data_IF_306249785798
#
_entry.id   IF_306249785798
#
_cell.length_a   1.000
_cell.length_b   1.000
_cell.length_c   1.000
_cell.angle_alpha   90.00
_cell.angle_beta   90.00
_cell.angle_gamma   90.00
#
_symmetry.space_group_name_H-M   'P 1'
#
loop_
_entity.id
_entity.type
_entity.pdbx_description
1 polymer ?
#
# COMPACT_ATOMS: atom_id res chain seq x y z
N UNK A 1 4.81 9.29 -4.07
CA UNK A 1 6.12 9.71 -3.04
C UNK A 1 5.40 10.65 -2.67
N UNK A 2 6.70 10.71 -1.61
CA UNK A 2 6.44 12.66 -0.63
C UNK A 2 7.76 12.63 -0.39
N UNK A 3 8.54 14.07 -1.15
CA UNK A 3 9.46 14.29 -1.33
C UNK A 3 9.76 15.31 0.05
N UNK A 4 8.45 16.48 0.70
CA UNK A 4 8.99 17.10 1.23
C UNK A 4 7.52 17.56 1.92
N UNK A 5 7.04 18.34 2.17
CA UNK A 5 5.86 18.43 2.98
C UNK A 5 4.67 17.49 2.54
N UNK A 6 3.65 17.25 3.82
CA UNK A 6 2.60 16.74 3.85
C UNK A 6 1.96 17.11 4.80
N UNK A 7 1.00 17.73 4.58
CA UNK A 7 0.23 18.55 6.13
C UNK A 7 -1.32 18.76 5.48
N UNK A 8 -2.41 17.99 6.79
CA UNK A 8 -3.54 17.98 6.27
C UNK A 8 -3.71 17.69 5.09
N UNK A 9 -4.53 18.48 4.18
CA UNK A 9 -5.38 17.69 2.74
C UNK A 9 -4.70 16.83 2.16
N UNK A 10 -3.04 17.19 2.48
CA UNK A 10 -2.24 16.16 1.60
C UNK A 10 -2.49 14.56 2.28
N UNK A 11 -3.10 14.28 3.48
CA UNK A 11 -2.92 12.68 4.13
C UNK A 11 -4.22 12.48 3.08
N UNK A 12 -4.96 12.83 2.46
CA UNK A 12 -6.20 12.11 1.53
C UNK A 12 -5.69 11.48 0.76
N UNK A 13 -4.37 12.29 -0.50
CA UNK A 13 -3.87 11.31 -1.35
C UNK A 13 -3.09 10.53 -0.93
N UNK A 14 -2.06 10.49 0.15
CA UNK A 14 -1.59 9.94 0.86
C UNK A 14 -1.99 8.48 1.00
N UNK A 15 -3.11 8.52 1.92
CA UNK A 15 -3.98 7.12 1.79
C UNK A 15 -4.78 6.94 0.98
N UNK A 16 -4.73 7.09 0.06
CA UNK A 16 -5.82 7.00 -1.61
C UNK A 16 -5.00 6.20 -2.52
N UNK A 17 -3.35 5.93 -2.17
CA UNK A 17 -2.48 4.99 -2.40
C UNK A 17 -2.16 4.34 -1.60
N UNK A 18 -2.23 2.79 -2.67
CA UNK A 18 -1.83 1.69 -1.78
C UNK A 18 -0.40 1.43 -0.88
N UNK A 19 0.71 2.69 -1.68
CA UNK A 19 1.66 2.24 -1.43
C UNK A 19 2.02 3.70 -1.12
N UNK A 20 3.24 4.10 -0.16
CA UNK A 20 3.93 5.42 0.28
C UNK A 20 5.13 5.48 0.03
N UNK A 21 6.06 5.94 0.16
CA UNK A 21 7.60 6.11 -0.05
C UNK A 21 7.93 7.77 0.39
N UNK A 22 8.79 8.04 1.20
CA UNK A 22 9.00 9.56 0.95
C UNK A 22 10.76 9.60 1.63
N UNK A 23 10.74 10.73 1.45
CA UNK A 23 12.16 11.37 1.82
C UNK A 23 12.28 11.41 2.71
N UNK A 24 13.44 11.12 3.42
CA UNK A 24 14.14 11.35 4.77
C UNK A 24 13.67 12.40 5.71
N UNK A 25 14.04 13.19 4.85
CA UNK A 25 14.04 14.52 5.21
C UNK A 25 12.52 15.06 4.75
N UNK A 26 11.22 14.65 4.45
CA UNK A 26 10.19 14.83 4.39
C UNK A 26 9.47 15.32 5.38
N UNK A 27 8.33 16.09 5.34
CA UNK A 27 7.84 16.61 6.62
C UNK A 27 6.23 15.95 6.68
N UNK A 28 6.14 15.81 7.91
CA UNK A 28 4.80 15.17 8.07
C UNK A 28 3.71 16.12 9.32
N UNK A 29 2.64 16.16 9.66
CA UNK A 29 1.48 17.37 10.13
C UNK A 29 0.27 17.55 10.20
N UNK A 30 -0.35 17.48 11.93
CA UNK A 30 -1.51 17.56 11.24
C UNK A 30 -1.94 19.04 12.20
N UNK A 31 -1.35 20.22 11.61
CA UNK A 31 -1.53 21.70 12.15
C UNK A 31 -2.71 22.21 12.19
N UNK A 32 -3.94 21.19 12.07
CA UNK A 32 -5.38 21.77 12.63
C UNK A 32 -5.01 22.26 13.63
N UNK A 33 -4.83 21.39 14.46
CA UNK A 33 -5.26 21.92 16.11
C UNK A 33 -4.70 23.61 16.53
N UNK A 34 -3.45 23.81 15.81
CA UNK A 34 -3.06 25.38 15.71
C UNK A 34 -4.11 26.80 15.52
N UNK A 35 -5.01 26.10 14.31
CA UNK A 35 -6.20 27.12 13.99
C UNK A 35 -7.39 26.41 14.93
N UNK A 36 -7.16 25.96 15.97
CA UNK A 36 -8.41 26.12 16.87
C UNK A 36 -9.52 24.58 16.39
N UNK A 37 -9.18 23.94 14.86
CA UNK A 37 -9.81 22.96 14.79
C UNK A 37 -9.02 21.35 14.35
N UNK A 38 -10.54 20.79 14.54
CA UNK A 38 -9.55 19.11 14.52
C UNK A 38 -9.30 18.86 13.02
N UNK A 39 -8.09 17.55 13.12
CA UNK A 39 -7.88 17.82 11.41
C UNK A 39 -9.29 16.64 10.67
N UNK A 40 -9.42 18.05 10.10
CA UNK A 40 -10.74 17.30 9.08
C UNK A 40 -10.23 16.83 7.90
N UNK A 41 -11.52 16.86 6.87
CA UNK A 41 -11.77 16.46 5.76
C UNK A 41 -10.64 15.38 5.58
N UNK A 42 -10.85 14.34 6.33
CA UNK A 42 -10.79 12.66 6.52
C UNK A 42 -8.96 12.38 7.13
N UNK A 43 -8.61 13.38 7.14
CA UNK A 43 -6.94 13.71 7.97
C UNK A 43 -7.34 12.86 9.26
N UNK A 44 -7.96 12.90 10.14
CA UNK A 44 -8.01 11.83 11.23
C UNK A 44 -8.39 10.70 11.19
N UNK A 45 -9.16 10.23 10.08
CA UNK A 45 -9.18 8.97 9.67
C UNK A 45 -8.37 8.20 9.25
N UNK A 46 -7.22 8.73 8.06
CA UNK A 46 -6.35 8.35 7.85
C UNK A 46 -5.35 8.17 9.25
N UNK A 47 -5.48 9.39 9.92
CA UNK A 47 -4.49 8.45 10.82
C UNK A 47 -4.56 7.27 12.14
N UNK A 48 -5.92 7.34 11.92
CA UNK A 48 -6.20 6.24 12.64
C UNK A 48 -5.88 4.94 11.80
N UNK A 49 -6.12 5.13 10.76
CA UNK A 49 -6.32 4.09 10.10
C UNK A 49 -4.60 3.47 10.00
N UNK A 50 -3.87 4.63 9.60
CA UNK A 50 -2.51 4.13 9.41
C UNK A 50 -1.43 4.23 10.27
N UNK A 51 -1.82 4.41 11.42
CA UNK A 51 -1.10 4.63 12.78
C UNK A 51 -1.98 4.20 13.68
N UNK A 52 -0.83 3.63 14.77
CA UNK A 52 -1.27 3.13 16.31
C UNK A 52 -2.40 4.14 16.43
N UNK A 53 -3.18 3.77 17.88
CA UNK A 53 -3.82 4.81 18.31
C UNK A 53 -3.35 5.94 19.02
N UNK A 54 -1.93 5.53 19.94
CA UNK A 54 -1.00 6.65 20.66
C UNK A 54 -0.50 7.38 19.82
N UNK A 55 0.17 7.01 18.80
CA UNK A 55 0.90 7.37 17.54
C UNK A 55 -0.19 8.65 16.57
N UNK A 56 -1.09 8.03 16.52
CA UNK A 56 -2.45 9.04 15.90
C UNK A 56 -2.97 10.13 16.96
N UNK A 57 -3.02 10.08 18.17
CA UNK A 57 -3.10 10.67 19.27
C UNK A 57 -2.11 11.90 19.18
N UNK A 58 -1.07 11.41 19.58
CA UNK A 58 0.11 12.47 19.44
C UNK A 58 0.42 13.24 18.47
N UNK A 59 0.04 12.78 17.23
CA UNK A 59 0.26 13.73 16.37
C UNK A 59 -0.47 14.43 15.82
N UNK A 60 -1.90 14.33 16.28
CA UNK A 60 -3.15 15.32 15.98
C UNK A 60 -3.20 16.14 17.58
N UNK A 61 -2.94 15.70 18.47
CA UNK A 61 -2.81 16.42 19.71
C UNK A 61 -1.90 18.21 19.90
N UNK A 62 -0.83 17.32 19.37
CA UNK A 62 0.50 18.62 19.44
C UNK A 62 0.17 19.45 18.43
N UNK A 63 -0.18 18.77 17.19
CA UNK A 63 0.20 19.35 16.01
C UNK A 63 1.73 19.43 15.53
N UNK A 64 2.81 18.80 15.82
CA UNK A 64 4.03 18.92 15.52
C UNK A 64 4.37 18.14 14.47
N UNK A 65 5.22 18.54 13.67
CA UNK A 65 5.43 17.82 12.49
C UNK A 65 6.65 16.56 12.64
N UNK A 66 6.27 15.37 11.71
CA UNK A 66 7.38 14.44 12.18
C UNK A 66 8.15 14.22 10.72
N UNK A 67 9.52 13.79 11.32
CA UNK A 67 10.25 13.55 9.42
C UNK A 67 9.70 12.35 9.07
N UNK A 68 10.46 11.97 7.77
CA UNK A 68 10.28 10.99 6.75
C UNK A 68 10.84 9.63 7.53
N UNK A 69 11.59 9.52 7.95
CA UNK A 69 11.92 8.57 8.97
C UNK A 69 11.00 7.72 10.09
N UNK A 70 10.57 9.01 11.30
CA UNK A 70 9.57 8.84 12.15
C UNK A 70 8.30 8.44 10.97
N UNK A 71 7.88 8.64 10.12
CA UNK A 71 6.56 8.64 9.44
C UNK A 71 6.76 7.08 8.71
N UNK A 72 7.79 6.62 8.40
CA UNK A 72 8.15 4.98 8.26
C UNK A 72 7.89 4.44 9.25
N UNK A 73 8.72 5.06 10.53
CA UNK A 73 8.88 3.72 11.61
C UNK A 73 7.43 4.04 12.48
N UNK A 74 6.41 4.68 12.09
CA UNK A 74 5.09 4.81 12.42
C UNK A 74 4.27 4.24 11.77
N UNK A 75 4.65 3.63 10.39
CA UNK A 75 3.81 3.25 9.70
C UNK A 75 2.93 3.75 8.73
N UNK A 76 3.20 5.43 8.34
CA UNK A 76 1.92 6.89 7.52
C UNK A 76 2.96 6.10 6.33
N UNK A 77 3.89 5.39 6.36
CA UNK A 77 4.54 5.30 4.78
C UNK A 77 5.24 4.18 5.04
N UNK A 78 5.27 3.39 3.81
CA UNK A 78 6.14 2.00 3.96
C UNK A 78 7.51 2.03 4.04
N UNK A 79 8.40 3.12 3.64
CA UNK A 79 9.76 3.04 3.42
C UNK A 79 10.40 4.65 3.51
N UNK A 80 11.00 5.10 3.75
CA UNK A 80 12.05 6.63 4.09
C UNK A 80 13.38 6.33 3.64
N UNK A 81 13.51 6.77 2.45
CA UNK A 81 15.29 6.83 2.21
C UNK A 81 15.20 7.98 1.91
N UNK A 82 17.17 8.58 1.66
CA UNK A 82 17.30 9.74 1.29
C UNK A 82 17.11 9.95 0.05
N UNK A 83 16.52 11.74 -0.05
CA UNK A 83 15.50 12.04 -1.20
C UNK A 83 16.51 12.28 -2.21
N UNK A 84 17.75 12.07 -2.75
CA UNK A 84 18.12 11.51 -4.24
C UNK A 84 18.17 9.82 -4.62
N UNK A 85 17.29 9.36 -4.16
CA UNK A 85 17.33 7.61 -3.75
C UNK A 85 16.11 7.59 -4.15
N UNK A 86 15.21 8.25 -3.51
CA UNK A 86 13.26 8.58 -3.34
C UNK A 86 12.80 8.09 -5.06
N UNK A 87 13.33 9.00 -6.01
CA UNK A 87 12.30 8.56 -6.93
C UNK A 87 12.93 7.27 -7.82
N UNK A 88 14.19 6.18 -7.40
CA UNK A 88 14.85 5.15 -7.82
C UNK A 88 13.98 4.02 -7.09
N UNK A 89 13.55 4.66 -5.95
CA UNK A 89 13.47 3.00 -5.26
C UNK A 89 11.62 3.05 -5.21
N UNK A 90 11.54 4.26 -5.81
CA UNK A 90 9.79 4.19 -6.27
C UNK A 90 9.94 3.56 -7.58
N UNK A 91 10.58 3.78 -8.41
CA UNK A 91 10.43 3.23 -9.68
C UNK A 91 10.91 1.37 -9.91
N UNK A 92 11.81 1.21 -8.85
CA UNK A 92 12.07 0.03 -8.90
C UNK A 92 10.87 -1.23 -8.09
N UNK A 93 10.04 -0.29 -7.26
CA UNK A 93 8.99 -1.01 -6.60
C UNK A 93 7.66 -0.93 -8.06
N UNK A 94 7.34 -0.19 -9.15
CA UNK A 94 6.76 0.19 -9.52
C UNK A 94 6.65 -0.64 -10.93
N UNK A 95 8.36 -1.27 -11.08
CA UNK A 95 8.62 -2.40 -12.10
C UNK A 95 8.53 -3.34 -11.30
N UNK A 96 8.52 -4.17 -10.30
CA UNK A 96 8.51 -4.93 -9.82
C UNK A 96 6.62 -5.51 -10.02
N UNK A 97 6.24 -4.30 -9.33
CA UNK A 97 4.90 -4.22 -9.51
C UNK A 97 4.33 -4.90 -11.07
N UNK A 98 4.80 -3.95 -12.31
CA UNK A 98 4.75 -4.20 -13.55
C UNK A 98 4.70 -5.34 -14.07
N UNK A 99 5.83 -6.53 -13.32
CA UNK A 99 5.76 -7.89 -13.80
C UNK A 99 4.84 -8.87 -13.06
N UNK A 100 3.98 -8.56 -12.27
CA UNK A 100 3.05 -9.07 -11.69
C UNK A 100 1.97 -8.75 -12.75
N UNK A 101 0.86 -10.00 -12.25
CA UNK A 101 -0.52 -10.04 -13.40
C UNK A 101 -1.26 -9.29 -12.68
N UNK A 102 -1.86 -8.01 -13.61
CA UNK A 102 -2.69 -6.84 -13.10
C UNK A 102 -4.11 -7.35 -12.80
N UNK A 103 -4.65 -8.48 -13.17
CA UNK A 103 -5.88 -8.86 -12.58
C UNK A 103 -5.50 -9.10 -11.29
N UNK A 104 -4.66 -10.01 -11.11
CA UNK A 104 -4.56 -10.41 -9.82
C UNK A 104 -4.07 -9.29 -8.89
N UNK A 105 -3.18 -8.21 -9.38
CA UNK A 105 -3.26 -7.00 -8.52
C UNK A 105 -3.94 -6.30 -7.71
N UNK A 106 -4.88 -6.14 -8.71
CA UNK A 106 -6.30 -5.55 -9.13
C UNK A 106 -7.58 -6.34 -7.74
N UNK A 107 -7.24 -8.00 -7.80
CA UNK A 107 -8.10 -8.45 -6.89
C UNK A 107 -7.31 -8.32 -5.54
N UNK A 108 -6.34 -8.35 -5.66
CA UNK A 108 -5.57 -8.09 -3.83
C UNK A 108 -5.66 -7.19 -3.76
N UNK A 109 -5.69 -5.87 -4.07
CA UNK A 109 -5.86 -4.54 -3.57
C UNK A 109 -7.68 -4.68 -3.34
N UNK A 110 -8.53 -5.18 -3.76
CA UNK A 110 -9.74 -4.96 -3.39
C UNK A 110 -10.33 -5.95 -2.60
N UNK A 111 -9.34 -7.23 -2.58
CA UNK A 111 -9.51 -7.97 -1.79
C UNK A 111 -9.24 -7.85 0.08
N UNK A 112 -7.93 -6.73 0.06
CA UNK A 112 -7.27 -6.06 1.47
C UNK A 112 -7.86 -4.90 1.91
N UNK A 113 -8.76 -4.05 1.12
CA UNK A 113 -9.41 -3.41 1.37
C UNK A 113 -10.73 -3.53 2.21
N UNK A 114 -11.34 -4.81 1.54
CA UNK A 114 -12.73 -5.59 1.78
C UNK A 114 -12.93 -6.21 3.15
N UNK A 115 -11.86 -7.42 3.27
CA UNK A 115 -11.74 -8.18 3.88
C UNK A 115 -11.68 -7.35 5.77
N UNK A 116 -10.90 -6.19 5.49
CA UNK A 116 -10.58 -5.47 7.07
C UNK A 116 -11.68 -5.08 7.67
N UNK A 117 -13.06 -4.99 7.09
CA UNK A 117 -14.73 -4.85 7.97
C UNK A 117 -15.56 -6.01 7.97
N UNK A 118 -14.66 -7.09 7.76
CA UNK A 118 -15.87 -8.30 7.82
C UNK A 118 -14.91 -9.23 9.19
N UNK A 119 -16.80 -10.48 9.13
CA UNK A 119 -15.83 -11.24 9.82
C UNK A 119 -14.82 -12.34 9.33
N UNK A 120 -14.61 -13.38 10.05
CA UNK A 120 -13.66 -13.96 9.45
C UNK A 120 -13.97 -14.94 8.55
N UNK A 121 -15.63 -15.49 8.64
CA UNK A 121 -16.02 -16.44 8.04
C UNK A 121 -16.47 -15.53 6.61
N UNK A 122 -17.06 -14.27 6.49
CA UNK A 122 -17.55 -13.23 5.45
C UNK A 122 -16.36 -13.32 4.84
N UNK A 123 -14.96 -13.28 5.02
CA UNK A 123 -13.72 -12.98 4.46
C UNK A 123 -13.79 -13.94 3.40
N UNK A 124 -13.61 -15.16 4.00
CA UNK A 124 -13.38 -16.36 3.70
C UNK A 124 -14.24 -16.85 2.52
N UNK A 125 -15.43 -16.47 2.57
CA UNK A 125 -16.46 -16.38 1.69
C UNK A 125 -16.28 -15.50 0.35
N UNK A 126 -16.05 -14.51 0.59
CA UNK A 126 -16.04 -12.93 -0.20
C UNK A 126 -14.28 -13.41 -1.36
N UNK A 127 -13.44 -13.81 -0.42
CA UNK A 127 -11.73 -14.33 -1.06
C UNK A 127 -12.32 -15.79 -1.54
N UNK A 128 -13.00 -16.39 -1.41
CA UNK A 128 -13.17 -17.61 -2.29
C UNK A 128 -13.68 -17.18 -3.64
N UNK A 129 -14.83 -16.14 -3.79
CA UNK A 129 -15.39 -15.39 -5.16
C UNK A 129 -14.44 -14.73 -5.68
N UNK A 130 -13.85 -14.03 -4.86
CA UNK A 130 -12.72 -13.09 -5.74
C UNK A 130 -11.83 -13.38 -6.01
N UNK A 131 -11.43 -14.95 -5.35
CA UNK A 131 -10.46 -15.69 -6.58
C UNK A 131 -11.24 -16.77 -8.04
N UNK A 132 -12.69 -16.53 -8.05
CA UNK A 132 -12.93 -17.28 -8.79
C UNK A 132 -13.35 -16.24 -9.94
N UNK A 133 -13.74 -15.07 -9.40
CA UNK A 133 -14.23 -14.12 -10.42
C UNK A 133 -12.18 -13.46 -11.62
N UNK A 134 -11.23 -13.44 -9.93
CA UNK A 134 -9.82 -13.45 -11.05
C UNK A 134 -9.75 -14.12 -11.54
N UNK A 135 -9.82 -15.49 -11.91
CA UNK A 135 -9.80 -16.66 -12.57
C UNK A 135 -10.21 -16.97 -13.90
N UNK A 136 -11.72 -15.86 -13.84
CA UNK A 136 -12.31 -15.80 -15.08
C UNK A 136 -12.05 -14.78 -15.84
N UNK A 137 -11.43 -13.27 -15.38
CA UNK A 137 -11.31 -12.78 -16.18
C UNK A 137 -9.50 -12.48 -16.60
N UNK A 138 -8.91 -13.56 -15.88
CA UNK A 138 -7.58 -14.33 -16.24
C UNK A 138 -7.79 -15.89 -16.30
N UNK A 139 -8.25 -16.43 -17.34
CA UNK A 139 -8.23 -18.11 -17.45
C UNK A 139 -7.14 -18.87 -17.78
N UNK A 140 -5.62 -17.96 -18.16
CA UNK A 140 -4.14 -18.96 -18.09
C UNK A 140 -3.61 -18.18 -16.99
N UNK A 141 -3.38 -17.05 -16.39
CA UNK A 141 -2.48 -16.42 -15.79
C UNK A 141 -2.09 -17.72 -14.25
N UNK A 142 -3.21 -18.18 -13.73
CA UNK A 142 -2.85 -19.33 -13.11
C UNK A 142 -2.81 -20.34 -13.34
N UNK A 143 -3.02 -21.03 -14.21
CA UNK A 143 -2.62 -22.05 -15.20
C UNK A 143 -0.92 -22.03 -15.10
N UNK A 144 -1.02 -20.92 -15.91
CA UNK A 144 0.45 -20.86 -16.54
C UNK A 144 1.71 -20.67 -15.16
N UNK A 145 0.81 -19.96 -14.22
CA UNK A 145 1.81 -19.97 -12.97
C UNK A 145 2.22 -20.99 -12.14
N UNK A 146 1.07 -22.15 -12.49
CA UNK A 146 1.43 -23.70 -12.04
C UNK A 146 2.29 -23.96 -12.87
N UNK A 147 2.38 -24.09 -13.97
CA UNK A 147 2.92 -25.02 -15.57
C UNK A 147 4.38 -24.90 -14.55
N UNK A 148 5.09 -23.30 -15.27
CA UNK A 148 5.65 -22.44 -15.26
C UNK A 148 6.79 -23.22 -13.66
N UNK A 149 5.96 -23.32 -12.63
CA UNK A 149 6.85 -23.80 -10.87
C UNK A 149 6.13 -25.15 -10.90
N UNK A 150 5.39 -26.35 -11.04
CA UNK A 150 5.22 -27.55 -11.00
C UNK A 150 6.12 -28.64 -11.77
N UNK A 151 5.92 -28.03 -13.67
CA UNK A 151 6.49 -29.05 -14.61
C UNK A 151 7.27 -28.21 -15.01
N UNK A 152 7.50 -27.21 -15.54
CA UNK A 152 9.11 -26.42 -15.81
C UNK A 152 10.24 -26.15 -14.59
N UNK A 153 9.62 -26.11 -13.72
CA UNK A 153 10.73 -25.46 -12.70
C UNK A 153 11.21 -24.36 -12.79
N UNK A 154 10.74 -23.51 -13.51
CA UNK A 154 11.47 -22.09 -14.16
C UNK A 154 11.23 -20.68 -13.31
N UNK A 155 10.82 -21.21 -12.34
CA UNK A 155 10.37 -20.02 -11.21
C UNK A 155 10.22 -20.92 -9.92
N UNK A 156 10.60 -19.92 -8.93
CA UNK A 156 9.93 -20.07 -7.56
C UNK A 156 9.32 -19.04 -7.06
N UNK A 157 7.70 -19.23 -6.25
CA UNK A 157 6.78 -18.42 -6.58
C UNK A 157 7.16 -17.57 -5.03
N UNK A 158 7.91 -18.13 -4.28
CA UNK A 158 8.60 -17.29 -3.11
C UNK A 158 9.83 -16.44 -2.99
N UNK A 159 10.04 -16.73 -4.57
CA UNK A 159 11.41 -15.89 -4.99
C UNK A 159 11.56 -14.65 -6.18
N UNK A 160 10.28 -15.33 -6.98
CA UNK A 160 10.02 -14.55 -8.29
C UNK A 160 8.57 -14.44 -8.66
N UNK A 161 8.20 -14.00 -9.58
CA UNK A 161 6.81 -14.51 -10.32
C UNK A 161 6.76 -14.97 -11.72
N UNK A 162 6.00 -15.62 -12.18
CA UNK A 162 6.13 -16.21 -13.56
C UNK A 162 6.02 -15.49 -14.71
N UNK A 163 6.87 -16.10 -15.87
CA UNK A 163 6.83 -15.02 -17.29
C UNK A 163 5.41 -15.15 -17.63
N UNK A 164 4.82 -13.61 -17.28
CA UNK A 164 3.52 -13.42 -17.89
C UNK A 164 3.67 -13.66 -19.81
N UNK A 165 4.89 -13.71 -20.28
CA UNK A 165 4.21 -13.32 -22.31
C UNK A 165 5.01 -14.62 -22.45
N UNK A 166 4.58 -15.64 -21.76
CA UNK A 166 4.37 -17.16 -22.06
C UNK A 166 3.11 -17.52 -21.59
N UNK A 167 2.53 -17.86 -22.59
CA UNK A 167 1.03 -18.19 -22.97
C UNK A 167 1.42 -19.87 -23.76
N UNK A 168 0.80 -20.47 -23.30
CA UNK A 168 0.02 -21.95 -23.40
C UNK A 168 -0.95 -22.21 -24.91
#
# INVERSE_FOLDING_TARGET
MVNGWCFGGGYGPLFACDLAFCADEATFGLSEINWGILPGGGATKVAVELLSFRRAMYHALLGEPIDGKTAAEWGLVNESVPLVQLKDRVTDVASKLNERNPVTIKAIKDAVRRVGDMTYDDAEDYLLRAQEAANSFDNDGRKEGIRQFIDEKSYKPGLGAYDRSRRS
#
